data_IF_399613042544
#
_entry.id   IF_399613042544
#
_cell.length_a   1.000
_cell.length_b   1.000
_cell.length_c   1.000
_cell.angle_alpha   90.00
_cell.angle_beta   90.00
_cell.angle_gamma   90.00
#
_symmetry.space_group_name_H-M   'P 1'
#
loop_
_entity.id
_entity.type
_entity.pdbx_description
1 polymer ?
#
# COMPACT_ATOMS: atom_id res chain seq x y z
N UNK A 1 -23.63 -8.05 -28.00
CA UNK A 1 -23.28 -9.59 -27.75
C UNK A 1 -21.79 -9.37 -27.16
N UNK A 2 -21.12 -8.24 -27.36
CA UNK A 2 -19.84 -8.62 -26.92
C UNK A 2 -19.91 -8.06 -25.06
N UNK A 3 -20.64 -7.28 -24.93
CA UNK A 3 -20.87 -7.18 -23.22
C UNK A 3 -21.13 -8.59 -22.30
N UNK A 4 -22.01 -9.11 -22.91
CA UNK A 4 -22.69 -10.28 -22.61
C UNK A 4 -21.70 -11.66 -22.39
N UNK A 5 -20.41 -11.43 -23.41
CA UNK A 5 -19.29 -12.62 -22.83
C UNK A 5 -18.25 -12.38 -22.08
N UNK A 6 -17.98 -10.58 -22.19
CA UNK A 6 -17.33 -10.55 -21.12
C UNK A 6 -18.05 -10.33 -19.19
N UNK A 7 -19.78 -10.53 -19.37
CA UNK A 7 -19.90 -10.49 -18.04
C UNK A 7 -19.88 -11.83 -17.63
N UNK A 8 -20.09 -12.81 -18.96
CA UNK A 8 -19.52 -14.27 -18.33
C UNK A 8 -18.46 -14.80 -17.89
N UNK A 9 -17.56 -14.02 -18.58
CA UNK A 9 -16.31 -14.40 -17.20
C UNK A 9 -16.12 -14.13 -16.51
N UNK A 10 -16.92 -12.73 -15.95
CA UNK A 10 -16.58 -12.08 -14.25
C UNK A 10 -17.60 -13.10 -13.26
N UNK A 11 -18.50 -13.77 -13.79
CA UNK A 11 -19.48 -15.05 -12.51
C UNK A 11 -18.55 -16.01 -12.19
N UNK A 12 -17.59 -16.56 -13.01
CA UNK A 12 -16.57 -17.89 -12.63
C UNK A 12 -15.76 -17.06 -11.98
N UNK A 13 -15.21 -16.36 -11.11
CA UNK A 13 -13.91 -16.33 -10.79
C UNK A 13 -13.86 -15.54 -9.29
N UNK A 14 -13.14 -16.14 -8.21
CA UNK A 14 -12.66 -15.81 -6.88
C UNK A 14 -11.38 -14.94 -7.16
N UNK A 15 -11.86 -13.92 -5.99
CA UNK A 15 -10.49 -12.60 -5.75
C UNK A 15 -9.50 -12.73 -6.64
N UNK A 16 -8.77 -13.41 -7.25
CA UNK A 16 -7.84 -13.65 -7.89
C UNK A 16 -8.01 -13.19 -9.41
N UNK A 17 -9.16 -13.37 -9.84
CA UNK A 17 -9.66 -12.78 -11.27
C UNK A 17 -10.41 -11.47 -11.47
N UNK A 18 -10.73 -10.79 -10.29
CA UNK A 18 -11.22 -9.57 -10.37
C UNK A 18 -10.11 -8.36 -10.50
N UNK A 19 -8.95 -9.15 -9.58
CA UNK A 19 -7.50 -8.48 -9.83
C UNK A 19 -6.48 -8.65 -11.60
N UNK A 20 -6.82 -9.86 -11.86
CA UNK A 20 -6.73 -10.13 -13.21
C UNK A 20 -7.80 -9.45 -14.14
N UNK A 21 -8.94 -9.12 -14.09
CA UNK A 21 -10.28 -8.58 -14.74
C UNK A 21 -9.88 -6.77 -14.75
N UNK A 22 -9.06 -6.21 -13.57
CA UNK A 22 -9.34 -5.21 -13.08
C UNK A 22 -7.83 -4.39 -14.12
N UNK A 23 -7.23 -5.39 -14.49
CA UNK A 23 -5.83 -5.36 -15.26
C UNK A 23 -6.33 -5.05 -17.09
N UNK A 24 -7.02 -6.20 -16.97
CA UNK A 24 -7.44 -6.04 -18.69
C UNK A 24 -8.66 -4.47 -18.97
N UNK A 25 -9.21 -4.14 -17.92
CA UNK A 25 -10.06 -2.87 -18.33
C UNK A 25 -8.83 -1.93 -17.86
N UNK A 26 -7.94 -1.74 -17.24
CA UNK A 26 -6.87 -0.60 -17.63
C UNK A 26 -6.28 -0.57 -18.44
N UNK A 27 -6.37 -2.03 -19.79
CA UNK A 27 -5.59 -1.99 -20.76
C UNK A 27 -6.88 -1.01 -21.92
N UNK A 28 -8.06 -1.13 -21.80
CA UNK A 28 -8.39 -0.36 -22.14
C UNK A 28 -9.10 1.35 -21.76
N UNK A 29 -8.28 1.62 -20.69
CA UNK A 29 -8.41 2.94 -19.76
C UNK A 29 -7.03 3.29 -20.00
N UNK A 30 -6.49 4.08 -20.71
CA UNK A 30 -5.04 4.62 -21.14
C UNK A 30 -4.36 5.03 -19.91
N UNK A 31 -3.54 4.26 -19.35
CA UNK A 31 -3.18 3.82 -18.33
C UNK A 31 -1.58 4.81 -18.77
N UNK A 32 -1.36 5.64 -17.32
CA UNK A 32 -0.05 6.41 -17.02
C UNK A 32 0.68 7.08 -18.33
N UNK A 33 1.89 6.06 -18.99
CA UNK A 33 2.45 6.84 -19.46
C UNK A 33 2.39 6.79 -21.21
N UNK A 34 1.24 5.70 -21.66
CA UNK A 34 0.56 6.31 -23.18
C UNK A 34 -0.50 7.20 -23.56
N UNK A 35 -1.06 7.77 -22.35
CA UNK A 35 -2.42 8.67 -22.19
C UNK A 35 -1.69 10.12 -21.79
N UNK A 36 -0.80 10.09 -21.49
CA UNK A 36 -0.02 11.04 -21.74
C UNK A 36 0.85 11.86 -22.55
N UNK A 37 1.48 11.02 -23.34
CA UNK A 37 1.62 11.24 -24.83
C UNK A 37 0.79 11.72 -25.69
N UNK A 38 -0.40 10.73 -25.67
CA UNK A 38 -1.17 11.06 -27.10
C UNK A 38 -1.88 12.32 -26.45
N UNK A 39 -2.29 12.82 -25.27
CA UNK A 39 -3.24 14.14 -24.86
C UNK A 39 -2.00 14.93 -24.98
N UNK A 40 -0.81 14.87 -25.25
CA UNK A 40 -0.15 15.98 -25.72
C UNK A 40 0.09 16.46 -27.60
N UNK A 41 0.00 14.95 -27.94
CA UNK A 41 -0.28 15.04 -29.71
C UNK A 41 -1.76 15.62 -29.59
N UNK A 42 -2.41 15.63 -29.55
CA UNK A 42 -4.19 16.43 -29.49
C UNK A 42 -3.85 17.32 -29.35
N UNK A 43 -3.19 18.08 -28.62
CA UNK A 43 -2.90 19.38 -28.50
C UNK A 43 -2.52 20.38 -29.12
N UNK A 44 -1.31 19.72 -29.92
CA UNK A 44 -0.70 20.58 -31.21
C UNK A 44 -0.84 20.59 -32.40
N UNK A 45 -2.31 19.69 -32.68
CA UNK A 45 -2.94 19.83 -33.72
C UNK A 45 -4.31 20.52 -34.28
N UNK A 46 -4.30 21.71 -32.87
CA UNK A 46 -5.53 22.26 -33.25
C UNK A 46 -5.42 24.08 -33.19
N UNK A 47 -3.76 24.17 -33.29
CA UNK A 47 -3.13 25.44 -32.95
C UNK A 47 -2.76 25.94 -34.44
N UNK A 48 -2.84 25.06 -35.62
CA UNK A 48 -2.12 25.76 -36.37
C UNK A 48 -3.25 25.33 -37.34
N UNK A 49 -3.84 26.79 -37.86
CA UNK A 49 -4.95 26.80 -39.30
C UNK A 49 -5.19 28.03 -39.52
N UNK A 50 -4.27 29.00 -40.11
CA UNK A 50 -4.69 30.12 -40.69
C UNK A 50 -4.25 30.84 -40.75
N UNK A 51 -3.74 31.27 -42.31
CA UNK A 51 -3.26 32.63 -42.71
C UNK A 51 -1.88 33.11 -42.68
N UNK A 52 -1.50 32.89 -43.97
CA UNK A 52 -1.80 33.32 -45.09
C UNK A 52 -0.64 34.29 -45.58
N UNK A 53 0.59 34.04 -46.18
CA UNK A 53 0.74 34.98 -47.04
C UNK A 53 2.38 35.96 -47.15
N UNK A 54 3.45 35.88 -47.56
CA UNK A 54 4.31 36.80 -48.28
C UNK A 54 5.79 37.38 -47.81
N UNK A 55 6.42 36.22 -48.60
CA UNK A 55 8.22 36.90 -48.68
C UNK A 55 8.85 37.91 -48.26
N UNK A 56 10.17 37.54 -48.35
CA UNK A 56 11.28 38.09 -48.77
C UNK A 56 12.61 38.45 -47.69
N UNK A 57 13.37 37.80 -47.79
CA UNK A 57 15.30 38.10 -47.76
C UNK A 57 15.41 38.90 -47.40
N UNK A 58 16.79 38.16 -46.47
CA UNK A 58 17.87 39.21 -46.65
C UNK A 58 18.21 40.00 -45.49
N UNK A 59 19.42 40.40 -44.84
CA UNK A 59 20.85 39.73 -44.88
C UNK A 59 21.96 40.61 -43.68
N UNK A 60 22.54 39.27 -43.41
CA UNK A 60 24.15 39.72 -42.60
C UNK A 60 24.24 40.73 -41.98
N UNK A 61 24.64 40.10 -41.05
CA UNK A 61 25.53 41.20 -40.00
C UNK A 61 26.15 40.79 -38.60
N UNK A 62 27.39 40.12 -38.69
CA UNK A 62 28.60 40.30 -37.68
C UNK A 62 28.76 41.04 -37.09
N UNK A 63 28.55 41.08 -35.51
CA UNK A 63 29.94 41.57 -34.99
C UNK A 63 30.49 41.32 -33.44
N UNK A 64 31.61 41.03 -32.96
CA UNK A 64 31.85 40.99 -31.96
C UNK A 64 31.99 41.37 -30.71
N UNK A 65 32.45 40.66 -29.75
CA UNK A 65 32.69 41.98 -28.20
C UNK A 65 33.45 41.19 -27.38
N UNK A 66 33.97 40.82 -27.15
CA UNK A 66 34.84 40.00 -26.13
C UNK A 66 35.15 41.50 -24.60
N UNK A 67 35.21 41.01 -23.54
CA UNK A 67 36.25 41.84 -22.56
C UNK A 67 35.70 40.73 -21.49
N UNK A 68 36.63 39.88 -20.53
CA UNK A 68 37.78 39.81 -19.77
C UNK A 68 37.87 40.78 -18.66
N UNK A 69 37.25 39.98 -17.47
CA UNK A 69 38.74 39.67 -16.71
C UNK A 69 38.87 40.10 -15.20
N UNK A 70 38.65 39.98 -13.90
CA UNK A 70 39.58 40.38 -12.69
C UNK A 70 38.92 40.19 -11.45
N UNK A 71 38.94 39.04 -11.15
CA UNK A 71 40.19 38.72 -10.28
C UNK A 71 40.56 40.03 -8.69
N UNK A 72 40.04 39.41 -7.54
CA UNK A 72 41.34 39.71 -6.16
C UNK A 72 40.39 39.67 -5.48
N UNK A 73 41.40 38.32 -4.63
CA UNK A 73 41.75 37.85 -3.58
C UNK A 73 41.84 38.75 -2.33
N UNK A 74 41.88 38.68 -0.88
CA UNK A 74 42.26 38.68 0.13
C UNK A 74 41.76 38.18 1.68
N UNK A 75 41.42 37.25 2.46
CA UNK A 75 42.51 36.78 3.13
C UNK A 75 42.70 38.40 4.32
N UNK A 76 42.13 37.61 5.35
CA UNK A 76 42.81 37.49 7.00
C UNK A 76 41.95 37.28 7.98
N UNK A 77 42.02 36.18 8.50
CA UNK A 77 42.69 36.22 9.97
C UNK A 77 42.76 36.10 11.26
N UNK A 78 42.74 35.85 12.44
CA UNK A 78 43.37 35.62 13.48
C UNK A 78 42.17 35.95 14.66
N UNK A 79 41.95 35.72 15.99
CA UNK A 79 42.59 34.50 16.98
C UNK A 79 41.77 34.33 17.92
N UNK A 80 41.71 33.43 18.85
CA UNK A 80 42.05 32.78 19.80
C UNK A 80 41.33 33.56 20.99
N UNK A 81 40.74 33.11 22.22
CA UNK A 81 41.02 33.14 23.34
C UNK A 81 40.09 32.02 24.15
N UNK A 82 41.26 31.48 24.84
CA UNK A 82 40.80 30.16 25.59
C UNK A 82 40.38 30.94 27.55
N UNK A 83 39.92 30.01 28.33
CA UNK A 83 39.98 30.07 29.53
C UNK A 83 38.72 29.72 29.92
N UNK A 84 38.71 28.12 30.17
CA UNK A 84 38.79 27.44 31.75
C UNK A 84 38.06 28.42 32.87
N UNK A 85 37.59 27.63 33.88
CA UNK A 85 38.04 26.39 35.18
C UNK A 85 36.58 26.56 35.56
N UNK A 86 36.17 25.92 36.42
CA UNK A 86 36.49 24.77 37.40
C UNK A 86 35.24 24.37 38.56
N UNK A 87 34.17 23.47 38.05
CA UNK A 87 34.64 22.72 39.82
C UNK A 87 33.44 22.85 40.85
N UNK A 88 33.04 21.70 41.22
CA UNK A 88 32.34 21.69 42.44
C UNK A 88 31.40 20.51 42.49
N UNK A 89 31.72 19.27 42.86
CA UNK A 89 31.63 18.75 43.70
C UNK A 89 30.69 18.26 44.56
N UNK A 90 30.04 16.89 45.25
CA UNK A 90 29.62 16.55 46.59
C UNK A 90 28.10 16.19 46.45
N UNK A 91 27.66 15.56 47.23
CA UNK A 91 27.61 13.79 47.43
C UNK A 91 26.63 13.24 47.29
N UNK A 92 26.42 11.71 47.45
CA UNK A 92 26.30 10.39 48.25
C UNK A 92 25.42 10.83 49.25
N UNK A 93 24.52 10.13 49.43
CA UNK A 93 24.20 8.85 49.38
C UNK A 93 23.35 8.60 49.97
N UNK A 94 22.46 7.49 50.10
CA UNK A 94 21.85 6.46 50.65
C UNK A 94 20.94 5.70 50.89
N UNK A 95 20.03 4.73 49.66
CA UNK A 95 19.56 3.27 51.22
C UNK A 95 18.29 3.12 51.29
N UNK A 96 17.52 2.29 51.18
CA UNK A 96 17.68 0.87 51.48
C UNK A 96 16.42 0.45 51.15
N UNK A 97 16.53 -0.81 50.24
CA UNK A 97 16.86 -2.23 50.32
C UNK A 97 15.14 -2.52 51.68
N UNK A 98 14.53 -3.78 51.30
CA UNK A 98 13.80 -4.54 52.09
C UNK A 98 12.86 -5.50 51.14
N UNK A 99 13.28 -6.96 50.72
CA UNK A 99 13.20 -8.06 51.69
C UNK A 99 11.49 -8.62 50.90
N UNK A 100 11.35 -9.66 50.21
CA UNK A 100 11.99 -10.58 50.15
C UNK A 100 11.06 -11.49 50.96
N UNK A 101 10.72 -12.58 50.44
CA UNK A 101 10.78 -14.33 51.09
C UNK A 101 9.04 -14.17 51.54
N UNK A 102 8.12 -15.51 50.94
CA UNK A 102 8.22 -17.05 50.90
C UNK A 102 7.52 -17.81 50.18
N UNK A 103 7.44 -18.78 49.92
CA UNK A 103 8.05 -19.89 50.01
C UNK A 103 7.73 -20.90 48.92
N UNK A 104 8.76 -21.36 48.84
CA UNK A 104 8.39 -22.90 48.00
C UNK A 104 7.20 -24.06 48.48
N UNK A 105 6.68 -24.56 48.49
CA UNK A 105 6.82 -26.29 48.25
C UNK A 105 6.43 -27.58 47.15
N UNK A 106 6.84 -27.97 46.98
CA UNK A 106 7.06 -29.24 45.76
C UNK A 106 6.21 -30.46 46.03
N UNK A 107 5.55 -30.95 45.87
CA UNK A 107 5.39 -32.59 45.52
C UNK A 107 4.93 -33.00 44.22
N UNK A 108 5.81 -33.48 43.19
CA UNK A 108 5.75 -35.44 43.22
C UNK A 108 4.35 -35.83 42.84
N UNK A 109 4.47 -36.31 41.69
CA UNK A 109 4.02 -37.76 41.34
C UNK A 109 2.74 -38.17 40.37
N UNK A 110 3.21 -38.50 39.19
CA UNK A 110 2.67 -39.75 38.19
C UNK A 110 2.05 -39.12 36.97
N UNK A 111 2.86 -40.31 36.08
CA UNK A 111 1.66 -40.67 34.98
C UNK A 111 0.34 -39.96 34.46
N UNK A 112 0.30 -39.43 33.67
CA UNK A 112 -0.84 -39.31 32.72
C UNK A 112 -0.34 -39.61 30.68
N UNK A 113 -1.15 -40.49 30.76
CA UNK A 113 -1.11 -41.13 29.17
C UNK A 113 -1.43 -40.29 28.53
N UNK A 114 -0.95 -39.99 27.51
CA UNK A 114 -1.19 -38.75 25.99
C UNK A 114 -2.87 -39.22 25.68
N UNK A 115 -3.85 -38.11 26.12
CA UNK A 115 -5.25 -38.42 25.50
C UNK A 115 -5.05 -37.22 25.06
N UNK A 116 -4.99 -37.63 23.10
CA UNK A 116 -4.68 -37.00 22.05
C UNK A 116 -6.71 -36.45 21.71
N UNK A 117 -7.33 -36.16 22.58
CA UNK A 117 -8.58 -35.72 22.52
C UNK A 117 -8.46 -34.43 23.44
N UNK A 118 -8.48 -32.84 23.38
CA UNK A 118 -9.41 -31.87 23.40
C UNK A 118 -8.39 -30.56 23.20
N UNK A 119 -9.01 -29.70 22.13
CA UNK A 119 -8.33 -28.73 21.36
C UNK A 119 -9.48 -28.31 21.04
N UNK A 120 -10.77 -28.45 20.79
CA UNK A 120 -11.77 -27.73 19.97
C UNK A 120 -12.10 -26.85 20.98
N UNK A 121 -11.37 -25.64 20.48
CA UNK A 121 -12.16 -24.11 21.04
C UNK A 121 -12.89 -24.53 20.08
N UNK A 122 -14.18 -24.33 20.05
CA UNK A 122 -15.05 -23.81 18.99
C UNK A 122 -15.05 -22.52 18.87
N UNK A 123 -14.14 -21.85 17.65
CA UNK A 123 -14.34 -20.82 16.82
C UNK A 123 -15.98 -20.75 16.47
N UNK A 124 -16.12 -20.24 16.91
CA UNK A 124 -17.98 -19.88 16.39
C UNK A 124 -18.09 -19.59 15.52
N UNK A 125 -17.46 -19.21 14.49
CA UNK A 125 -17.52 -18.62 13.48
C UNK A 125 -17.08 -19.30 12.20
N UNK A 126 -16.44 -20.44 12.33
CA UNK A 126 -15.74 -21.22 10.85
C UNK A 126 -17.06 -22.06 10.92
N UNK A 127 -17.51 -22.99 10.06
CA UNK A 127 -17.68 -24.54 9.58
C UNK A 127 -16.81 -24.79 8.67
N UNK A 128 -16.77 -26.28 8.58
CA UNK A 128 -16.28 -27.24 7.11
C UNK A 128 -17.27 -27.88 6.22
N UNK A 129 -16.67 -27.24 5.07
CA UNK A 129 -17.56 -27.86 3.72
C UNK A 129 -17.25 -29.53 3.67
N UNK A 130 -18.56 -29.88 2.76
CA UNK A 130 -18.34 -31.24 2.09
C UNK A 130 -17.05 -31.61 1.41
N UNK A 131 -16.23 -30.89 1.32
CA UNK A 131 -14.77 -31.04 0.91
C UNK A 131 -13.54 -31.51 2.00
N UNK A 132 -14.05 -30.78 3.35
CA UNK A 132 -13.81 -30.43 4.46
C UNK A 132 -12.50 -29.85 4.48
N UNK A 133 -12.61 -28.25 3.35
CA UNK A 133 -12.00 -27.19 3.77
C UNK A 133 -12.87 -26.11 4.92
N UNK A 134 -12.30 -25.32 5.54
CA UNK A 134 -12.41 -24.28 6.44
C UNK A 134 -13.00 -23.10 6.11
N UNK A 135 -14.16 -23.00 5.49
CA UNK A 135 -14.93 -21.52 5.86
C UNK A 135 -15.44 -20.95 6.86
N UNK A 136 -15.83 -19.80 6.64
CA UNK A 136 -16.34 -18.70 7.38
C UNK A 136 -17.70 -18.59 7.43
N UNK A 137 -18.28 -19.14 8.42
CA UNK A 137 -20.16 -19.19 8.46
C UNK A 137 -20.24 -17.57 7.76
N UNK A 138 -21.14 -18.13 6.73
CA UNK A 138 -22.16 -17.24 5.78
C UNK A 138 -23.71 -17.38 6.16
N UNK A 139 -24.48 -16.31 5.88
CA UNK A 139 -25.24 -15.78 6.02
C UNK A 139 -25.99 -17.21 4.56
N UNK A 140 -27.20 -17.55 4.75
CA UNK A 140 -27.44 -19.03 3.82
C UNK A 140 -28.13 -18.38 2.96
N UNK A 141 -28.85 -16.97 3.02
CA UNK A 141 -29.54 -16.69 1.73
C UNK A 141 -29.27 -14.68 2.00
N UNK A 142 -28.29 -14.18 0.81
CA UNK A 142 -28.55 -12.60 0.88
C UNK A 142 -30.19 -12.27 1.23
N UNK A 143 -30.73 -11.82 2.49
CA UNK A 143 -31.86 -11.12 2.37
C UNK A 143 -32.14 -9.91 1.43
N UNK A 144 -33.43 -9.59 1.26
CA UNK A 144 -33.61 -8.40 0.72
C UNK A 144 -32.90 -6.76 1.63
N UNK A 145 -31.68 -6.47 1.02
CA UNK A 145 -31.12 -5.63 1.67
C UNK A 145 -31.69 -4.31 0.62
N UNK A 146 -31.51 -3.09 1.05
CA UNK A 146 -31.63 -1.40 0.53
C UNK A 146 -29.98 -1.40 -0.72
N UNK A 147 -30.58 -1.91 -2.08
CA UNK A 147 -28.71 -1.52 -2.60
C UNK A 147 -28.92 -2.68 -3.79
N UNK A 148 -28.15 -3.02 -4.91
CA UNK A 148 -27.85 -3.57 -5.94
C UNK A 148 -26.68 -4.72 -5.91
N UNK A 149 -26.53 -5.70 -5.78
CA UNK A 149 -25.39 -6.38 -6.02
C UNK A 149 -25.50 -7.09 -8.05
N UNK A 150 -23.77 -6.34 -8.09
CA UNK A 150 -23.82 -7.06 -9.50
C UNK A 150 -22.15 -7.71 -9.64
N UNK A 151 -22.45 -8.93 -9.68
CA UNK A 151 -21.40 -10.18 -9.21
C UNK A 151 -20.98 -9.65 -8.17
N UNK A 152 -19.48 -9.96 -7.68
CA UNK A 152 -19.18 -9.82 -6.40
C UNK A 152 -18.99 -8.53 -5.80
N UNK A 153 -19.55 -7.42 -6.75
CA UNK A 153 -19.79 -5.77 -6.15
C UNK A 153 -21.33 -5.25 -5.70
N UNK A 154 -21.19 -4.66 -4.87
CA UNK A 154 -22.60 -4.27 -4.20
C UNK A 154 -23.04 -3.05 -4.19
N UNK A 155 -23.60 -2.05 -4.61
CA UNK A 155 -24.16 -0.82 -4.60
C UNK A 155 -25.04 -0.27 -3.69
N UNK A 156 -24.67 0.75 -3.04
CA UNK A 156 -25.52 0.91 -1.71
C UNK A 156 -25.46 1.91 -2.11
N UNK A 157 -26.48 3.14 -2.28
CA UNK A 157 -26.84 4.61 -2.31
C UNK A 157 -25.31 5.07 -3.28
N UNK A 158 -24.45 6.01 -2.67
CA UNK A 158 -23.65 6.54 -3.14
C UNK A 158 -21.91 6.12 -3.47
N UNK A 159 -21.87 4.40 -3.02
CA UNK A 159 -20.79 3.93 -2.51
C UNK A 159 -20.78 2.07 -2.99
N UNK A 160 -19.95 1.89 -3.80
CA UNK A 160 -20.05 0.73 -3.90
C UNK A 160 -18.71 -0.16 -3.23
N UNK A 161 -18.67 -1.43 -3.08
CA UNK A 161 -18.21 -2.39 -2.32
C UNK A 161 -18.16 -3.37 -2.55
N UNK A 162 -16.87 -4.04 -2.48
CA UNK A 162 -16.51 -5.36 -3.15
C UNK A 162 -16.55 -6.74 -1.97
N UNK A 163 -17.32 -7.66 -2.38
CA UNK A 163 -17.99 -8.84 -1.59
C UNK A 163 -16.40 -9.72 -1.38
N UNK A 164 -16.39 -10.18 -0.19
CA UNK A 164 -14.85 -11.20 0.20
C UNK A 164 -15.20 -12.30 0.31
N UNK A 165 -14.48 -13.28 -0.66
CA UNK A 165 -14.94 -14.93 -0.17
C UNK A 165 -13.65 -15.51 0.18
N UNK A 166 -13.66 -16.13 2.00
CA UNK A 166 -12.77 -16.83 2.37
C UNK A 166 -12.38 -18.40 1.35
N UNK A 167 -10.98 -18.27 1.37
CA UNK A 167 -10.78 -18.86 0.76
C UNK A 167 -9.77 -19.72 2.13
N UNK A 168 -9.34 -20.96 2.21
CA UNK A 168 -8.62 -21.66 3.31
C UNK A 168 -7.75 -22.26 2.71
N UNK A 169 -7.74 -22.19 1.52
CA UNK A 169 -6.48 -22.66 0.32
C UNK A 169 -5.67 -21.42 0.26
N UNK A 170 -6.14 -20.29 -0.27
CA UNK A 170 -5.33 -18.80 -0.39
C UNK A 170 -5.04 -18.71 0.99
N UNK A 171 -4.84 -18.60 1.90
CA UNK A 171 -4.66 -17.81 3.06
C UNK A 171 -3.39 -19.07 3.58
N UNK A 172 -3.55 -20.52 3.27
CA UNK A 172 -2.63 -20.99 3.91
C UNK A 172 -1.55 -20.82 2.92
N UNK A 173 -1.28 -20.97 1.54
CA UNK A 173 -0.44 -20.32 0.51
C UNK A 173 0.03 -19.37 0.74
N UNK A 174 -0.82 -18.14 1.12
CA UNK A 174 -0.31 -16.69 1.61
C UNK A 174 1.05 -16.27 3.18
N UNK A 175 -0.04 -17.74 3.77
CA UNK A 175 1.41 -17.42 5.15
C UNK A 175 2.27 -18.76 4.82
N UNK A 176 2.59 -19.65 4.17
CA UNK A 176 3.17 -20.60 3.64
C UNK A 176 4.65 -19.72 2.76
N UNK A 177 4.32 -19.24 1.96
CA UNK A 177 4.98 -17.94 1.31
C UNK A 177 5.66 -16.95 2.07
N UNK A 178 4.84 -16.36 3.49
CA UNK A 178 5.68 -15.21 4.35
C UNK A 178 6.54 -16.21 5.60
N UNK A 179 6.18 -17.08 5.62
CA UNK A 179 7.28 -18.86 6.44
C UNK A 179 8.14 -18.97 5.87
N UNK A 180 7.90 -19.04 4.81
CA UNK A 180 9.35 -19.41 3.41
C UNK A 180 10.20 -18.31 3.01
N UNK A 181 9.91 -16.85 2.93
CA UNK A 181 10.89 -15.69 2.84
C UNK A 181 11.56 -15.32 4.28
N UNK A 182 10.62 -15.61 5.03
CA UNK A 182 11.23 -15.71 6.62
C UNK A 182 12.00 -16.65 6.72
N UNK A 183 12.24 -17.51 6.42
CA UNK A 183 13.15 -18.87 6.88
C UNK A 183 14.47 -18.35 5.56
N UNK A 184 14.42 -18.09 4.23
CA UNK A 184 15.11 -17.75 3.64
C UNK A 184 15.65 -16.50 4.08
N UNK A 185 15.71 -15.43 4.90
CA UNK A 185 16.08 -14.12 5.31
C UNK A 185 15.66 -14.02 7.02
N UNK A 186 16.37 -14.82 7.77
CA UNK A 186 15.88 -15.62 9.10
C UNK A 186 16.52 -14.12 9.71
N UNK A 187 17.47 -13.32 9.76
CA UNK A 187 17.84 -11.90 10.11
C UNK A 187 17.48 -10.55 9.58
N UNK A 188 16.75 -10.63 8.71
CA UNK A 188 15.94 -9.30 8.04
C UNK A 188 14.46 -9.52 9.11
N UNK A 189 13.83 -8.60 9.12
CA UNK A 189 12.94 -8.19 10.20
C UNK A 189 11.45 -8.42 8.82
N UNK A 190 10.67 -9.51 8.84
CA UNK A 190 9.59 -9.04 8.11
C UNK A 190 8.38 -8.82 8.83
N UNK A 191 7.78 -7.94 8.22
CA UNK A 191 5.88 -7.41 8.36
C UNK A 191 5.19 -8.06 7.09
N UNK A 192 3.66 -8.66 7.74
CA UNK A 192 3.44 -8.71 7.38
C UNK A 192 1.92 -7.93 7.34
N UNK A 193 0.96 -6.85 6.24
CA UNK A 193 0.00 -6.50 6.64
C UNK A 193 -1.32 -6.68 5.47
N UNK A 194 -1.86 -7.25 6.17
CA UNK A 194 -3.07 -7.44 5.07
C UNK A 194 -4.26 -6.11 5.39
N UNK A 195 -4.33 -6.29 4.38
CA UNK A 195 -5.69 -4.71 4.55
C UNK A 195 -6.79 -5.24 4.16
N UNK A 196 -7.36 -5.16 4.86
CA UNK A 196 -9.01 -5.38 4.38
C UNK A 196 -9.76 -4.01 3.50
N UNK A 197 -10.82 -4.39 2.81
CA UNK A 197 -11.82 -3.23 1.54
C UNK A 197 -12.38 -2.53 2.25
N UNK A 198 -13.12 -1.62 1.96
CA UNK A 198 -14.32 -1.07 2.11
C UNK A 198 -15.41 -1.94 2.67
N UNK A 199 -16.28 -3.04 1.99
CA UNK A 199 -16.66 -3.62 2.38
C UNK A 199 -16.71 -3.99 3.66
N UNK A 200 -15.55 -4.66 4.26
CA UNK A 200 -15.30 -4.98 5.79
C UNK A 200 -15.54 -3.98 6.97
N UNK A 201 -14.64 -2.63 6.39
CA UNK A 201 -14.43 -1.61 7.60
C UNK A 201 -16.15 -0.83 7.77
N UNK A 202 -16.37 -0.35 6.39
CA UNK A 202 -17.38 0.87 6.47
C UNK A 202 -19.01 0.44 5.98
N UNK A 203 -19.12 -0.51 5.58
CA UNK A 203 -20.65 -1.19 5.25
C UNK A 203 -20.88 -1.11 6.76
N UNK A 204 -22.54 -0.91 7.08
CA UNK A 204 -22.87 -1.76 8.24
C UNK A 204 -22.89 -3.13 8.35
N UNK A 205 -22.38 -3.53 9.62
CA UNK A 205 -22.40 -5.07 9.65
C UNK A 205 -23.73 -5.86 9.63
N UNK A 206 -24.76 -4.89 10.06
CA UNK A 206 -26.60 -5.50 9.54
C UNK A 206 -26.82 -5.69 8.20
N UNK A 207 -26.02 -5.37 7.21
CA UNK A 207 -26.08 -5.48 5.82
C UNK A 207 -25.22 -6.16 5.49
N UNK A 208 -23.72 -6.49 5.95
CA UNK A 208 -22.78 -7.46 5.78
C UNK A 208 -23.42 -8.60 5.99
N UNK A 209 -24.31 -8.71 7.03
CA UNK A 209 -24.68 -10.36 7.40
C UNK A 209 -25.37 -10.57 6.59
N UNK A 210 -26.33 -9.92 6.07
CA UNK A 210 -27.34 -10.31 4.97
C UNK A 210 -26.69 -10.18 3.96
N UNK A 211 -25.48 -10.45 3.21
CA UNK A 211 -24.88 -10.77 1.92
C UNK A 211 -24.08 -12.17 2.47
N UNK A 212 -23.77 -12.73 1.29
CA UNK A 212 -23.46 -13.74 0.93
C UNK A 212 -21.49 -13.54 0.99
N UNK A 213 -21.16 -12.92 1.71
CA UNK A 213 -19.60 -12.17 2.19
C UNK A 213 -19.24 -13.05 3.24
N UNK A 214 -18.10 -13.42 3.33
CA UNK A 214 -16.99 -13.92 5.00
C UNK A 214 -16.59 -12.45 5.53
N UNK A 215 -16.18 -12.83 6.86
CA UNK A 215 -15.82 -11.77 7.72
C UNK A 215 -14.36 -11.99 7.43
N UNK A 216 -14.00 -10.65 6.95
CA UNK A 216 -12.66 -10.33 6.70
C UNK A 216 -11.77 -10.00 7.53
N UNK A 217 -12.03 -9.75 8.71
CA UNK A 217 -11.36 -9.80 10.44
C UNK A 217 -11.29 -11.08 10.59
N UNK A 218 -12.25 -11.86 10.57
CA UNK A 218 -11.70 -13.51 11.02
C UNK A 218 -10.86 -14.48 9.98
N UNK A 219 -11.09 -13.49 8.56
CA UNK A 219 -9.64 -14.21 7.97
C UNK A 219 -8.67 -13.51 7.74
N UNK A 220 -8.19 -12.28 8.31
CA UNK A 220 -7.28 -11.84 8.83
C UNK A 220 -6.50 -12.55 10.18
N UNK A 221 -7.30 -12.43 10.66
CA UNK A 221 -6.55 -13.20 12.07
C UNK A 221 -6.24 -14.90 11.94
N UNK A 222 -7.00 -15.59 10.75
CA UNK A 222 -6.61 -16.75 10.57
C UNK A 222 -5.31 -16.85 9.82
N UNK A 223 -5.54 -15.71 8.73
CA UNK A 223 -4.06 -15.86 7.76
C UNK A 223 -2.76 -16.05 8.80
N UNK A 224 -3.35 -14.45 9.94
CA UNK A 224 -2.00 -14.32 10.60
C UNK A 224 -1.88 -15.48 11.98
N UNK A 225 -2.58 -15.53 12.22
CA UNK A 225 -2.29 -17.46 13.48
C UNK A 225 -1.62 -18.59 12.42
N UNK A 226 -1.31 -18.42 11.25
CA UNK A 226 -0.44 -19.54 10.40
C UNK A 226 0.51 -19.29 10.41
N UNK A 227 1.53 -18.04 10.28
CA UNK A 227 2.40 -17.50 10.35
C UNK A 227 3.45 -17.82 11.17
N UNK A 228 5.00 -18.11 11.02
CA UNK A 228 6.04 -17.73 11.88
C UNK A 228 5.58 -16.97 12.72
N UNK A 229 6.12 -16.98 13.99
CA UNK A 229 6.06 -16.32 14.94
C UNK A 229 7.19 -15.12 15.48
N UNK A 230 8.47 -15.18 14.49
CA UNK A 230 9.04 -14.15 13.78
C UNK A 230 8.77 -13.60 12.92
N UNK A 231 7.39 -13.52 11.81
CA UNK A 231 6.62 -12.49 11.41
C UNK A 231 5.91 -11.91 11.82
N UNK A 232 6.34 -10.42 11.99
CA UNK A 232 5.68 -9.45 12.89
C UNK A 232 4.61 -8.85 11.54
N UNK A 233 2.74 -9.28 12.42
CA UNK A 233 2.30 -9.35 12.18
C UNK A 233 1.63 -7.72 12.02
N UNK A 234 0.54 -6.87 11.45
CA UNK A 234 0.28 -5.75 11.54
C UNK A 234 -1.21 -5.27 11.62
N UNK A 235 -2.00 -5.77 12.23
CA UNK A 235 -3.46 -5.67 12.56
C UNK A 235 -3.91 -4.04 12.29
N UNK A 236 -4.27 -3.80 11.21
CA UNK A 236 -4.72 -2.77 10.42
C UNK A 236 -6.40 -2.60 10.27
N UNK A 237 -6.97 -3.87 10.66
CA UNK A 237 -8.53 -3.85 10.57
C UNK A 237 -9.07 -2.96 11.65
N UNK A 238 -8.78 -3.32 13.20
CA UNK A 238 -9.44 -2.34 13.70
C UNK A 238 -8.71 -1.25 14.09
N UNK A 239 -7.91 -0.79 13.71
CA UNK A 239 -7.11 0.56 13.34
C UNK A 239 -7.67 1.64 12.35
N UNK A 240 -8.19 0.76 11.05
CA UNK A 240 -9.32 1.54 10.12
C UNK A 240 -10.76 1.19 10.66
N UNK A 241 -10.98 0.50 11.61
CA UNK A 241 -12.45 0.72 11.97
C UNK A 241 -12.88 1.09 13.04
N UNK A 242 -11.69 1.80 13.62
CA UNK A 242 -11.79 3.21 14.93
C UNK A 242 -11.90 4.10 13.91
N UNK A 243 -11.79 4.95 12.44
CA UNK A 243 -11.59 5.57 11.82
C UNK A 243 -12.83 5.62 10.78
N UNK A 244 -13.66 4.42 10.70
CA UNK A 244 -14.57 4.42 9.92
C UNK A 244 -15.53 5.23 9.36
N UNK A 245 -15.72 6.75 10.58
CA UNK A 245 -16.84 7.71 10.16
C UNK A 245 -15.92 8.96 9.31
N UNK A 246 -14.60 8.39 9.19
CA UNK A 246 -14.20 8.94 8.02
C UNK A 246 -14.12 8.88 6.79
N UNK A 247 -13.34 9.66 5.80
CA UNK A 247 -13.27 9.58 4.65
C UNK A 247 -12.00 8.85 4.26
N UNK A 248 -11.89 7.38 4.57
CA UNK A 248 -10.53 6.44 4.71
C UNK A 248 -10.87 5.52 3.47
N UNK A 249 -11.91 5.27 2.39
CA UNK A 249 -11.94 4.58 1.49
C UNK A 249 -12.99 5.12 0.30
N UNK A 250 -12.49 4.92 -1.02
CA UNK A 250 -13.33 5.96 -1.51
C UNK A 250 -14.37 5.27 -2.03
N UNK A 251 -15.00 5.46 -2.60
CA UNK A 251 -16.83 5.64 -3.13
C UNK A 251 -17.07 4.63 -4.49
N UNK A 252 -16.45 5.08 -4.98
CA UNK A 252 -16.36 4.63 -6.46
C UNK A 252 -15.29 3.95 -6.54
N UNK A 253 -14.29 3.44 -6.15
CA UNK A 253 -12.89 2.90 -6.45
C UNK A 253 -12.42 1.77 -5.42
N UNK A 254 -12.04 0.55 -5.49
CA UNK A 254 -11.67 -0.43 -4.52
C UNK A 254 -10.37 0.02 -3.47
N UNK A 255 -9.36 0.85 -3.64
CA UNK A 255 -8.88 1.49 -2.50
C UNK A 255 -9.26 2.27 -1.68
N UNK A 256 -7.92 2.14 -0.80
CA UNK A 256 -8.25 3.07 0.55
C UNK A 256 -7.89 4.70 0.07
N UNK A 257 -8.12 5.97 0.49
CA UNK A 257 -7.49 6.83 0.36
C UNK A 257 -6.02 7.36 1.34
N UNK A 258 -5.45 7.88 0.78
CA UNK A 258 -4.22 8.10 1.90
C UNK A 258 -4.60 8.59 3.07
N UNK A 259 -5.54 8.78 3.21
CA UNK A 259 -5.93 8.80 4.80
C UNK A 259 -5.99 7.42 5.50
N UNK A 260 -6.61 6.64 4.83
CA UNK A 260 -7.00 6.12 5.18
C UNK A 260 -4.93 4.67 5.31
N UNK A 261 -4.56 5.15 4.42
CA UNK A 261 -3.28 4.69 4.38
C UNK A 261 -2.50 5.23 5.20
N UNK A 262 -2.63 6.41 5.87
CA UNK A 262 -2.12 6.76 7.00
C UNK A 262 -2.31 6.38 8.45
N UNK A 263 -3.59 5.89 8.75
CA UNK A 263 -4.00 4.97 10.30
C UNK A 263 -3.25 3.44 9.57
N UNK A 264 -3.02 2.97 8.65
CA UNK A 264 -2.19 1.85 8.47
C UNK A 264 -0.89 2.18 8.79
N UNK A 265 -0.23 3.18 7.86
CA UNK A 265 1.04 3.79 8.30
C UNK A 265 1.27 4.06 10.14
N UNK A 266 0.59 4.73 10.62
CA UNK A 266 0.81 4.45 12.24
C UNK A 266 0.80 3.30 13.10
N UNK A 267 -0.60 2.49 12.63
CA UNK A 267 -0.44 1.11 13.30
C UNK A 267 1.34 0.31 13.10
N UNK A 268 1.24 0.64 11.69
CA UNK A 268 2.66 -0.37 11.26
C UNK A 268 3.93 0.36 11.74
N UNK A 269 3.83 1.69 11.99
CA UNK A 269 4.99 2.35 13.11
C UNK A 269 4.58 2.09 14.70
N UNK A 270 4.11 1.90 14.78
CA UNK A 270 3.32 0.97 16.15
C UNK A 270 3.82 -0.34 16.20
N UNK A 271 3.70 -1.37 15.56
CA UNK A 271 4.24 -2.61 15.74
C UNK A 271 5.54 -2.98 15.77
N UNK A 272 6.52 -1.83 14.80
CA UNK A 272 7.36 -1.85 14.98
C UNK A 272 8.68 -0.86 15.85
N UNK A 273 7.79 -0.13 16.97
CA UNK A 273 8.13 0.86 17.79
C UNK A 273 8.65 1.74 17.74
N UNK A 274 8.29 2.08 16.25
CA UNK A 274 8.71 3.76 16.30
C UNK A 274 7.35 4.80 15.99
N UNK A 275 7.73 5.77 16.05
CA UNK A 275 7.06 7.14 15.98
C UNK A 275 6.46 7.32 14.52
N UNK A 276 5.55 8.20 14.64
CA UNK A 276 5.00 8.83 13.62
C UNK A 276 5.17 10.30 13.03
N UNK A 277 5.52 10.68 11.84
CA UNK A 277 4.65 12.38 11.58
C UNK A 277 3.64 12.22 11.90
N UNK A 278 2.64 13.76 12.27
CA UNK A 278 1.52 13.65 12.72
C UNK A 278 1.08 14.38 11.15
N UNK A 279 -0.45 14.50 10.41
CA UNK A 279 -0.52 15.01 8.99
C UNK A 279 -0.43 16.22 8.86
N UNK A 280 -0.48 16.95 10.12
CA UNK A 280 -0.29 18.54 10.03
C UNK A 280 1.56 18.93 9.58
N UNK A 281 1.85 17.91 9.37
CA UNK A 281 3.45 17.93 8.81
C UNK A 281 4.03 17.66 7.49
N UNK A 282 2.70 17.34 6.76
CA UNK A 282 2.35 17.17 5.29
C UNK A 282 1.62 18.15 4.17
N UNK A 283 2.25 18.94 3.42
CA UNK A 283 1.53 19.48 2.29
C UNK A 283 -0.06 18.85 1.93
N UNK A 284 -1.06 19.29 2.52
CA UNK A 284 -2.43 18.60 1.49
C UNK A 284 -2.44 19.10 0.11
N UNK A 285 -2.86 17.81 -0.33
CA UNK A 285 -3.17 18.60 -2.00
C UNK A 285 -4.70 17.49 -2.06
N UNK A 286 -5.28 18.51 -2.86
CA UNK A 286 -7.01 17.98 -3.16
C UNK A 286 -7.46 17.76 -4.63
N UNK A 287 -7.26 16.42 -5.42
CA UNK A 287 -7.74 16.71 -6.76
C UNK A 287 -9.08 15.89 -6.64
N UNK A 288 -10.14 16.82 -6.80
CA UNK A 288 -11.70 16.39 -6.82
C UNK A 288 -11.95 15.91 -8.53
N UNK A 289 -13.30 15.10 -8.08
CA UNK A 289 -13.49 14.60 -9.51
C UNK A 289 -13.39 13.30 -10.32
N UNK A 290 -12.72 12.24 -9.13
CA UNK A 290 -12.41 10.72 -9.19
C UNK A 290 -13.39 9.80 -9.50
N UNK A 291 -13.32 9.30 -10.57
CA UNK A 291 -14.12 8.22 -10.79
C UNK A 291 -13.32 6.74 -10.54
N UNK A 292 -13.47 5.98 -9.87
CA UNK A 292 -12.41 4.74 -9.86
C UNK A 292 -13.33 3.64 -10.48
N UNK A 293 -12.47 2.49 -10.17
CA UNK A 293 -12.86 0.97 -10.56
C UNK A 293 -14.10 1.00 -10.87
N UNK A 294 -14.79 0.96 -9.23
CA UNK A 294 -16.08 0.51 -8.98
C UNK A 294 -17.10 1.23 -10.12
N UNK A 295 -16.91 2.39 -10.65
CA UNK A 295 -18.02 3.23 -11.32
C UNK A 295 -17.77 2.92 -12.58
N UNK A 296 -16.66 2.05 -13.58
CA UNK A 296 -16.59 1.87 -14.39
C UNK A 296 -16.95 0.18 -14.67
N UNK A 297 -16.78 -0.17 -13.83
CA UNK A 297 -17.44 -1.94 -13.96
C UNK A 297 -18.75 -2.13 -13.54
N UNK A 298 -19.41 -1.02 -12.61
CA UNK A 298 -20.91 -1.14 -12.72
C UNK A 298 -21.69 -0.62 -14.43
N UNK A 299 -21.18 0.02 -15.13
CA UNK A 299 -21.19 0.51 -16.19
C UNK A 299 -21.81 1.93 -15.72
N UNK A 300 -20.74 2.71 -15.26
CA UNK A 300 -21.25 4.49 -14.44
C UNK A 300 -22.79 4.38 -14.02
N UNK A 301 -23.45 4.01 -12.96
CA UNK A 301 -25.04 4.03 -12.20
C UNK A 301 -24.52 5.52 -11.93
N UNK A 302 -26.01 5.98 -12.13
CA UNK A 302 -26.44 7.67 -11.83
C UNK A 302 -25.78 7.81 -10.27
N UNK A 303 -26.26 7.05 -9.27
CA UNK A 303 -26.03 7.34 -7.80
C UNK A 303 -24.08 7.32 -8.07
N UNK A 304 -23.31 7.04 -8.24
CA UNK A 304 -22.05 7.36 -8.06
C UNK A 304 -21.58 8.03 -9.21
N UNK A 305 -22.28 7.97 -10.29
CA UNK A 305 -21.95 9.66 -11.30
C UNK A 305 -22.12 10.55 -10.63
N UNK A 306 -23.23 11.14 -9.70
CA UNK A 306 -23.59 12.52 -9.08
C UNK A 306 -22.42 12.74 -7.72
N UNK A 307 -21.99 11.77 -7.24
CA UNK A 307 -21.23 11.92 -6.18
C UNK A 307 -19.71 11.60 -7.02
N UNK A 308 -19.10 11.80 -7.22
CA UNK A 308 -17.50 11.60 -7.73
C UNK A 308 -16.62 11.73 -6.18
N UNK A 309 -15.88 10.60 -5.99
CA UNK A 309 -14.71 11.03 -5.01
C UNK A 309 -13.57 12.03 -5.19
N UNK A 310 -12.92 12.89 -4.48
CA UNK A 310 -11.93 13.11 -3.80
C UNK A 310 -10.52 12.89 -4.14
N UNK A 311 -9.37 12.74 -4.33
CA UNK A 311 -8.12 12.23 -3.90
C UNK A 311 -7.33 13.21 -3.35
N UNK A 312 -7.31 12.81 -2.38
CA UNK A 312 -6.39 13.78 -1.40
C UNK A 312 -4.98 13.31 -1.10
N UNK A 313 -4.11 13.79 -1.48
CA UNK A 313 -2.76 13.30 -1.25
C UNK A 313 -1.66 13.89 -0.22
N UNK A 314 -1.25 13.66 1.11
CA UNK A 314 -0.59 13.98 2.17
C UNK A 314 1.33 14.18 1.42
N UNK A 315 1.26 15.59 0.97
CA UNK A 315 2.96 15.28 0.51
C UNK A 315 4.38 15.70 1.59
N UNK A 316 4.89 14.52 1.73
CA UNK A 316 6.11 15.16 2.35
C UNK A 316 7.15 15.74 1.97
N UNK A 317 7.95 15.78 2.18
CA UNK A 317 9.39 17.11 2.33
C UNK A 317 10.07 15.90 1.40
N UNK A 318 10.20 14.70 1.24
CA UNK A 318 10.83 13.86 0.57
C UNK A 318 9.42 13.79 -0.38
N UNK A 319 9.92 13.91 -1.76
CA UNK A 319 9.08 13.68 -3.04
C UNK A 319 9.74 13.11 -4.39
N UNK A 320 10.82 12.67 -4.03
CA UNK A 320 11.19 11.93 -5.18
C UNK A 320 11.59 10.59 -5.03
N UNK A 321 11.72 9.56 -6.45
CA UNK A 321 12.08 8.45 -6.10
C UNK A 321 13.06 8.02 -7.77
N UNK A 322 13.16 7.08 -7.89
CA UNK A 322 13.26 5.97 -9.49
C UNK A 322 12.69 4.96 -9.69
N UNK A 323 12.05 4.82 -10.78
CA UNK A 323 11.73 3.89 -11.15
C UNK A 323 11.41 3.56 -12.33
N UNK A 324 11.31 2.10 -12.47
CA UNK A 324 11.22 0.92 -13.71
C UNK A 324 10.12 1.30 -14.30
N UNK A 325 10.26 1.85 -16.08
CA UNK A 325 9.40 2.19 -16.80
C UNK A 325 8.72 0.38 -17.48
N UNK A 326 7.97 0.55 -18.34
CA UNK A 326 7.15 -0.44 -18.89
C UNK A 326 8.34 -1.46 -19.76
N UNK A 327 9.38 -0.55 -20.24
CA UNK A 327 10.46 -1.26 -21.01
C UNK A 327 11.38 -1.72 -19.99
N UNK A 328 11.68 -1.63 -18.63
CA UNK A 328 12.59 -1.84 -18.09
C UNK A 328 13.71 -0.56 -17.71
N UNK A 329 13.64 0.21 -18.14
CA UNK A 329 14.46 1.54 -18.39
C UNK A 329 14.39 2.34 -16.78
N UNK A 330 15.18 3.07 -16.08
CA UNK A 330 15.13 3.94 -14.93
C UNK A 330 14.99 5.02 -15.30
N UNK A 331 13.78 5.42 -14.57
CA UNK A 331 13.33 7.10 -15.04
C UNK A 331 13.66 7.56 -13.39
N UNK A 332 13.28 9.02 -13.56
CA UNK A 332 12.99 9.98 -12.27
C UNK A 332 11.52 10.15 -12.11
N UNK A 333 10.62 10.27 -10.84
CA UNK A 333 9.62 10.64 -10.90
C UNK A 333 9.51 10.99 -9.51
N UNK A 334 7.96 11.28 -8.67
CA UNK A 334 7.77 12.03 -7.55
C UNK A 334 7.01 10.97 -6.98
N UNK A 335 7.13 10.71 -5.73
CA UNK A 335 5.95 10.19 -4.85
C UNK A 335 4.65 10.61 -5.05
N UNK A 336 4.34 11.82 -5.16
CA UNK A 336 3.51 12.36 -5.41
C UNK A 336 3.65 13.53 -6.59
N UNK A 337 2.30 13.07 -7.28
CA UNK A 337 2.25 14.18 -8.73
C UNK A 337 1.51 14.95 -8.28
N UNK A 338 1.11 15.81 -9.74
CA UNK A 338 -0.14 16.77 -9.40
C UNK A 338 -1.03 16.32 -10.65
N UNK A 339 -2.26 15.84 -9.87
CA UNK A 339 -3.16 15.06 -10.41
C UNK A 339 -4.42 15.56 -11.19
N UNK A 340 -4.32 17.55 -11.28
CA UNK A 340 -5.69 18.46 -11.69
C UNK A 340 -5.93 18.01 -12.66
N UNK A 341 -4.66 17.74 -13.89
CA UNK A 341 -4.66 17.54 -15.70
C UNK A 341 -4.86 15.69 -15.98
N UNK A 342 -4.77 15.12 -14.71
CA UNK A 342 -4.91 13.90 -15.31
C UNK A 342 -6.61 13.75 -15.45
N UNK A 343 -7.05 12.58 -16.12
CA UNK A 343 -7.82 11.92 -16.15
C UNK A 343 -8.87 11.66 -15.34
N UNK A 344 -10.62 11.93 -15.39
CA UNK A 344 -10.99 11.08 -13.93
C UNK A 344 -10.58 10.12 -13.32
N UNK A 345 -10.46 9.25 -14.11
CA UNK A 345 -10.13 7.63 -13.56
C UNK A 345 -8.87 7.55 -13.12
N UNK A 346 -7.68 8.51 -13.18
CA UNK A 346 -6.57 7.78 -13.59
C UNK A 346 -6.25 9.02 -11.58
N UNK A 347 -7.01 9.81 -11.40
CA UNK A 347 -6.68 10.37 -10.45
C UNK A 347 -5.28 9.64 -9.14
N UNK A 348 -6.03 8.28 -9.05
CA UNK A 348 -5.28 7.83 -8.47
C UNK A 348 -3.93 7.36 -8.10
N UNK A 349 -3.39 7.42 -9.67
CA UNK A 349 -1.97 7.67 -10.17
C UNK A 349 -1.20 8.69 -9.55
N UNK A 350 -1.87 10.16 -8.88
CA UNK A 350 -1.15 10.85 -8.51
C UNK A 350 0.24 10.48 -7.46
N UNK A 351 -0.52 8.82 -6.46
CA UNK A 351 0.56 8.60 -5.69
C UNK A 351 1.56 7.56 -6.97
N UNK A 352 3.08 7.40 -6.91
CA UNK A 352 4.07 7.18 -7.33
C UNK A 352 4.30 7.09 -8.87
N UNK A 353 2.79 8.05 -9.76
CA UNK A 353 2.81 7.19 -10.77
C UNK A 353 2.13 6.04 -11.22
N UNK A 354 1.52 5.41 -10.40
CA UNK A 354 0.93 4.38 -10.63
C UNK A 354 1.77 3.07 -10.12
N UNK A 355 1.62 1.90 -10.54
CA UNK A 355 2.22 0.44 -10.82
C UNK A 355 3.24 0.09 -11.61
N UNK A 356 4.29 0.44 -10.47
CA UNK A 356 5.83 -0.05 -11.52
C UNK A 356 6.57 -1.15 -10.55
N UNK A 357 7.28 -2.00 -11.36
CA UNK A 357 7.89 -3.31 -11.10
C UNK A 357 8.72 -2.69 -9.92
N UNK A 358 9.61 -1.61 -10.27
CA UNK A 358 10.89 -1.49 -9.09
C UNK A 358 10.62 -0.09 -9.20
N UNK A 359 10.91 0.37 -7.43
CA UNK A 359 11.23 1.82 -7.14
C UNK A 359 12.03 1.82 -6.13
N UNK A 360 13.00 2.65 -6.31
CA UNK A 360 13.62 3.26 -5.66
C UNK A 360 13.53 4.66 -4.62
N UNK A 361 13.96 4.59 -3.41
CA UNK A 361 13.86 6.42 -3.23
C UNK A 361 15.21 5.78 -1.75
N UNK A 362 15.74 7.18 -1.93
CA UNK A 362 16.54 7.51 -1.25
C UNK A 362 16.80 8.88 -0.36
N UNK A 363 16.48 9.00 0.91
CA UNK A 363 16.38 9.85 1.54
C UNK A 363 17.23 9.97 2.85
N UNK A 364 18.09 10.89 2.50
CA UNK A 364 19.58 10.91 3.38
C UNK A 364 19.07 11.94 4.95
N UNK A 365 17.72 12.77 4.76
CA UNK A 365 17.30 13.31 5.64
C UNK A 365 16.12 12.47 7.15
N UNK A 366 16.49 11.45 6.32
CA UNK A 366 14.97 10.05 7.00
C UNK A 366 15.96 10.09 8.78
N UNK A 367 14.96 9.91 9.58
CA UNK A 367 15.12 9.46 10.78
C UNK A 367 15.91 8.49 10.90
N UNK A 368 14.98 7.29 10.22
CA UNK A 368 15.82 5.73 10.62
C UNK A 368 16.54 5.33 9.24
N UNK A 369 18.34 5.54 9.65
CA UNK A 369 19.32 5.43 8.78
C UNK A 369 19.38 3.89 8.59
N UNK A 370 18.00 3.17 8.11
CA UNK A 370 17.33 1.81 7.40
C UNK A 370 17.16 1.87 6.04
N UNK A 371 17.47 0.67 5.49
CA UNK A 371 16.62 0.47 4.55
C UNK A 371 15.22 -1.10 4.78
N UNK A 372 14.55 -0.75 3.37
CA UNK A 372 13.25 -1.73 3.49
C UNK A 372 13.02 -2.00 2.17
N UNK A 373 12.61 -3.31 2.47
CA UNK A 373 11.95 -3.77 0.97
C UNK A 373 10.54 -3.75 1.33
N UNK A 374 9.64 -3.34 0.49
CA UNK A 374 8.15 -3.14 0.35
C UNK A 374 7.74 -3.93 -1.03
N UNK A 375 7.07 -5.15 -0.85
CA UNK A 375 6.40 -6.08 -1.57
C UNK A 375 4.82 -5.68 -1.49
N UNK A 376 4.41 -5.24 -2.38
CA UNK A 376 3.08 -4.49 -2.49
C UNK A 376 1.93 -4.83 -3.60
N UNK A 377 0.86 -4.32 -3.57
CA UNK A 377 -0.43 -4.46 -5.16
C UNK A 377 -0.34 -2.76 -4.61
N UNK A 378 -1.09 -2.60 -5.26
CA UNK A 378 -1.84 -0.81 -5.93
C UNK A 378 -1.92 -0.50 -4.65
N UNK A 379 -2.55 -0.94 -3.62
CA UNK A 379 -2.44 -0.61 -2.00
C UNK A 379 -1.46 0.45 -1.78
N UNK A 380 -0.20 -0.33 -1.56
CA UNK A 380 0.71 0.14 -1.66
C UNK A 380 1.10 1.54 -2.11
N UNK A 381 0.75 2.08 -2.82
CA UNK A 381 0.91 3.55 -3.59
C UNK A 381 0.69 4.50 -2.96
N UNK A 382 -0.84 4.34 -2.41
CA UNK A 382 -0.86 5.75 -0.93
C UNK A 382 0.09 5.84 -0.12
N UNK A 383 0.39 4.12 0.33
CA UNK A 383 1.74 4.18 1.69
C UNK A 383 2.70 4.19 1.94
N UNK A 384 3.50 3.92 0.41
CA UNK A 384 4.88 4.30 0.50
C UNK A 384 5.31 5.73 0.45
N UNK A 385 4.51 6.98 0.11
CA UNK A 385 5.12 8.23 0.07
C UNK A 385 5.03 8.66 1.48
N UNK A 386 4.69 7.87 2.50
CA UNK A 386 4.42 8.42 4.23
C UNK A 386 5.61 7.53 4.35
N UNK A 387 6.13 6.22 4.20
CA UNK A 387 7.10 5.52 4.62
C UNK A 387 8.10 6.15 3.99
N UNK A 388 8.55 6.60 2.53
CA UNK A 388 9.70 6.70 2.34
C UNK A 388 10.13 8.51 3.44
N UNK A 389 9.02 9.31 4.27
CA UNK A 389 9.93 10.24 5.33
C UNK A 389 10.60 9.65 6.12
N UNK A 390 10.75 8.73 6.50
CA UNK A 390 10.63 7.78 7.87
C UNK A 390 12.25 7.20 7.68
N UNK A 391 12.20 6.28 6.46
CA UNK A 391 13.23 5.57 5.73
C UNK A 391 14.21 6.42 5.42
N UNK A 392 15.38 5.88 5.48
CA UNK A 392 16.95 6.53 4.29
C UNK A 392 16.33 5.47 3.28
N UNK A 393 16.61 4.00 2.73
CA UNK A 393 16.67 3.49 1.94
C UNK A 393 15.01 2.94 1.89
N UNK A 394 13.97 3.49 0.33
CA UNK A 394 13.13 2.66 0.54
C UNK A 394 13.14 1.70 -0.95
N UNK A 395 13.23 0.45 -1.06
CA UNK A 395 12.80 -0.44 -2.42
C UNK A 395 11.62 -0.70 -2.26
N UNK A 396 10.90 -0.73 -3.34
CA UNK A 396 9.46 -0.92 -3.65
C UNK A 396 9.61 -1.88 -4.67
N UNK A 397 8.65 -3.29 -4.51
CA UNK A 397 8.55 -4.76 -5.83
C UNK A 397 6.92 -4.42 -5.89
N UNK A 398 6.57 -4.39 -7.13
CA UNK A 398 5.26 -4.55 -6.83
C UNK A 398 4.93 -6.18 -7.96
N UNK A 399 5.11 -7.14 -7.20
CA UNK A 399 5.23 -8.85 -8.05
C UNK A 399 4.43 -9.03 -9.45
N UNK A 400 3.86 -8.30 -9.27
CA UNK A 400 3.24 -8.03 -10.67
C UNK A 400 3.70 -7.93 -12.15
N UNK A 401 4.80 -6.82 -11.89
CA UNK A 401 5.16 -6.36 -13.00
C UNK A 401 6.70 -6.42 -12.60
N UNK A 402 7.39 -6.77 -11.28
CA UNK A 402 9.06 -6.89 -11.31
C UNK A 402 9.19 -7.89 -12.11
N UNK A 403 10.59 -7.47 -12.79
CA UNK A 403 11.33 -8.81 -13.53
C UNK A 403 12.31 -9.05 -13.37
N UNK A 404 12.98 -8.52 -12.18
CA UNK A 404 14.23 -8.67 -11.55
C UNK A 404 14.49 -10.13 -9.85
N UNK A 405 15.42 -9.81 -9.77
CA UNK A 405 15.34 -10.81 -8.38
C UNK A 405 15.36 -10.31 -7.02
N UNK A 406 14.06 -10.35 -6.12
CA UNK A 406 14.43 -9.94 -4.91
C UNK A 406 15.40 -10.32 -3.54
N UNK A 407 15.53 -11.29 -3.91
CA UNK A 407 16.63 -12.26 -2.95
C UNK A 407 18.15 -11.77 -3.21
N UNK A 408 18.42 -11.26 -4.68
CA UNK A 408 19.56 -10.50 -5.37
C UNK A 408 19.23 -9.19 -4.57
N UNK A 409 18.27 -8.56 -4.26
CA UNK A 409 18.38 -7.70 -4.06
C UNK A 409 18.68 -7.14 -2.85
N UNK A 410 18.13 -7.60 -2.03
CA UNK A 410 18.03 -7.60 0.06
C UNK A 410 19.71 -8.09 0.34
N UNK A 411 20.69 -8.81 -0.91
CA UNK A 411 21.46 -9.05 -0.50
C UNK A 411 22.49 -7.69 -0.90
N UNK A 412 22.46 -7.30 -1.97
CA UNK A 412 22.85 -6.30 -3.03
C UNK A 412 22.69 -5.06 -2.25
N UNK A 413 21.16 -4.67 -1.52
CA UNK A 413 21.22 -3.30 -0.94
C UNK A 413 21.75 -3.40 0.75
N UNK A 414 21.58 -4.58 1.05
CA UNK A 414 21.73 -4.71 2.44
C UNK A 414 20.44 -4.44 3.15
N UNK A 415 19.28 -5.14 2.56
CA UNK A 415 18.17 -4.60 3.19
C UNK A 415 17.87 -5.48 4.38
N UNK A 416 17.61 -4.66 5.50
CA UNK A 416 17.04 -5.05 7.15
C UNK A 416 15.48 -5.10 7.40
N UNK A 417 14.34 -4.52 6.51
CA UNK A 417 13.45 -5.17 6.76
C UNK A 417 12.63 -5.07 5.77
N UNK A 418 11.76 -6.13 5.90
CA UNK A 418 10.79 -6.37 4.65
C UNK A 418 9.25 -6.15 5.21
N UNK A 419 8.47 -5.51 4.16
CA UNK A 419 7.39 -5.00 4.31
C UNK A 419 6.05 -5.61 3.48
N UNK A 420 5.39 -6.97 3.67
CA UNK A 420 4.16 -7.36 2.85
C UNK A 420 3.29 -6.71 2.75
N UNK A 421 3.05 -5.90 1.76
CA UNK A 421 1.82 -4.82 1.69
C UNK A 421 0.40 -5.32 0.68
N UNK A 422 -0.18 -6.27 1.18
CA UNK A 422 -1.24 -6.61 0.36
C UNK A 422 -2.80 -6.19 0.69
N UNK A 423 -3.63 -6.00 -0.22
CA UNK A 423 -4.92 -5.75 -0.02
C UNK A 423 -5.65 -7.10 0.06
N UNK A 424 -6.79 -7.59 1.01
CA UNK A 424 -7.22 -9.04 1.50
C UNK A 424 -7.79 -9.53 0.05
N UNK A 425 -8.05 -8.98 -1.06
CA UNK A 425 -8.69 -9.36 -2.46
C UNK A 425 -7.30 -9.79 -2.67
N UNK A 426 -6.21 -9.84 -2.79
CA UNK A 426 -4.50 -9.98 -3.24
C UNK A 426 -4.43 -11.07 -2.61
N UNK A 427 -5.19 -12.05 -1.63
CA UNK A 427 -4.69 -13.13 -1.02
C UNK A 427 -4.98 -14.64 -1.85
N UNK A 428 -4.48 -14.74 -2.66
CA UNK A 428 -4.33 -16.22 -3.57
C UNK A 428 -3.21 -17.05 -3.74
N UNK A 429 -3.98 -18.25 -4.04
CA UNK A 429 -3.04 -18.57 -4.45
C UNK A 429 -1.73 -18.81 -5.43
N UNK A 430 -2.30 -18.52 -6.48
CA UNK A 430 -1.77 -18.12 -7.87
C UNK A 430 -0.85 -16.85 -7.28
N UNK A 431 -1.36 -16.10 -6.70
CA UNK A 431 -0.73 -14.27 -6.82
C UNK A 431 0.37 -15.05 -5.53
N UNK A 432 -0.02 -15.62 -4.47
CA UNK A 432 1.27 -15.79 -3.27
C UNK A 432 2.21 -16.72 -4.62
N UNK A 433 2.17 -17.70 -5.31
CA UNK A 433 2.95 -18.08 -6.03
C UNK A 433 3.69 -17.09 -6.80
N UNK A 434 3.32 -15.71 -7.15
CA UNK A 434 3.74 -15.24 -8.24
C UNK A 434 4.74 -14.20 -7.27
N UNK A 435 4.46 -13.62 -5.67
CA UNK A 435 5.31 -13.29 -4.98
C UNK A 435 6.51 -14.05 -4.66
N UNK A 436 6.17 -15.32 -4.36
CA UNK A 436 7.39 -16.56 -3.84
C UNK A 436 8.28 -16.31 -5.47
N UNK A 437 7.96 -16.02 -6.53
CA UNK A 437 8.82 -16.51 -7.37
C UNK A 437 9.71 -15.12 -7.66
N UNK A 438 9.22 -14.28 -7.29
CA UNK A 438 10.48 -12.88 -7.07
C UNK A 438 11.29 -13.33 -5.97
N UNK A 439 11.53 -14.11 -5.48
CA UNK A 439 12.47 -14.53 -4.71
C UNK A 439 13.66 -15.16 -5.38
N UNK A 440 12.82 -16.18 -6.20
CA UNK A 440 13.79 -17.23 -6.57
C UNK A 440 14.03 -16.66 -8.30
#
# INVERSE_FOLDING_TARGET
MLLASKTKAFYGLQGEQIYGAAEQVKEEIPTGEGALAETFALKKDTEDGQDGVAEKKESDGEDRGKAEVRDKTEVRDKKEGKEQTEAGKGTEEKQEEAEAKQSAEAKQGSDAKQDTTKGKEENGNFETDAEGNLQIKKADKAENVAGEQIGSLYLNGESAYELFYFSEKAVRAHASLLNTVQAMFPKVKLSAMIVPNSFGVILDPKVQEKLASSGMDQAIAYSYSLMDKRVNTVNVFDALSAHKKEYIYFRTDHHWTQLGAYYAYQEYCKSMGYSTKPLSDYQKLDFPEFYGTFYFFMNRPESLKGHPDQVTAYQGSMNTMQYTDSKGNLQEGKLINYASQMLPGNKYNCFMLGDHGYVEIHNEGAPRKKSILVLKDSYGNAFVPLLAQDYRDVYVVDYRHYQGNASSLIQEKGIEEILFLNNIMGIGESLSQKMLAVFQ
#
